data_IF_476818258001
#
_entry.id   IF_476818258001
#
_cell.length_a   1.000
_cell.length_b   1.000
_cell.length_c   1.000
_cell.angle_alpha   90.00
_cell.angle_beta   90.00
_cell.angle_gamma   90.00
#
_symmetry.space_group_name_H-M   'P 1'
#
loop_
_entity.id
_entity.type
_entity.pdbx_description
1 polymer ?
#
# COMPACT_ATOMS: atom_id res chain seq x y z
N UNK A 1 56.26 -2.38 -8.90
CA UNK A 1 55.85 -0.64 -8.85
C UNK A 1 54.50 -0.22 -8.71
N UNK A 2 53.88 0.47 -7.76
CA UNK A 2 53.80 1.53 -6.60
C UNK A 2 53.01 0.73 -5.27
N UNK A 3 53.62 1.19 -4.13
CA UNK A 3 53.40 0.34 -3.19
C UNK A 3 52.30 1.78 -2.42
N UNK A 4 51.67 1.45 -1.32
CA UNK A 4 50.56 2.81 -0.62
C UNK A 4 51.08 3.49 0.40
N UNK A 5 50.67 4.39 0.74
CA UNK A 5 50.91 5.47 1.50
C UNK A 5 49.37 5.57 2.97
N UNK A 6 49.79 5.38 3.88
CA UNK A 6 48.60 5.47 4.90
C UNK A 6 48.33 7.43 5.30
N UNK A 7 48.57 8.16 6.03
CA UNK A 7 48.36 7.26 7.38
C UNK A 7 47.30 8.13 8.48
N UNK A 8 46.64 7.89 9.55
CA UNK A 8 46.51 8.68 11.17
C UNK A 8 44.66 8.92 11.14
N UNK A 9 44.12 8.50 12.17
CA UNK A 9 44.85 7.91 13.71
C UNK A 9 43.66 8.30 15.03
N UNK A 10 43.73 7.64 15.60
CA UNK A 10 43.48 8.10 16.79
C UNK A 10 41.68 7.67 17.22
N UNK A 11 41.22 7.38 18.50
CA UNK A 11 41.40 6.66 19.44
C UNK A 11 40.75 6.31 20.67
N UNK A 12 41.05 5.27 21.63
CA UNK A 12 39.98 4.81 22.07
C UNK A 12 39.36 5.81 23.20
N UNK A 13 37.93 5.55 24.32
CA UNK A 13 38.16 6.55 25.13
C UNK A 13 37.00 5.86 26.02
N UNK A 14 37.01 4.69 26.60
CA UNK A 14 36.19 4.26 28.09
C UNK A 14 36.28 5.40 28.98
N UNK A 15 35.04 5.69 29.53
CA UNK A 15 34.70 6.44 30.97
C UNK A 15 33.81 5.99 31.84
N UNK A 16 34.18 4.85 33.00
CA UNK A 16 33.79 4.48 33.80
C UNK A 16 33.14 5.73 34.97
N UNK A 17 32.73 5.56 36.66
CA UNK A 17 31.84 6.50 37.32
C UNK A 17 33.58 7.68 37.92
N UNK A 18 32.21 8.09 38.57
CA UNK A 18 33.13 9.63 38.86
C UNK A 18 32.48 10.23 40.32
N UNK A 19 32.94 9.39 41.08
CA UNK A 19 33.04 10.41 42.67
C UNK A 19 33.59 11.52 42.62
N UNK A 20 32.96 12.32 43.29
CA UNK A 20 34.02 13.94 43.05
C UNK A 20 32.99 14.77 44.27
N UNK A 21 33.66 14.48 45.40
CA UNK A 21 33.35 15.43 46.64
C UNK A 21 33.58 17.01 46.19
N UNK A 22 32.54 17.93 46.14
CA UNK A 22 32.83 19.50 46.58
C UNK A 22 32.01 20.00 47.93
N UNK A 23 32.50 20.56 48.50
CA UNK A 23 31.69 20.88 49.93
C UNK A 23 31.51 22.24 49.46
N UNK A 24 30.29 22.46 49.86
CA UNK A 24 29.89 24.49 50.19
C UNK A 24 28.87 24.23 51.17
N UNK A 25 29.03 24.28 52.51
CA UNK A 25 29.20 25.64 53.32
C UNK A 25 27.50 25.83 53.85
N UNK A 26 27.30 24.96 55.21
CA UNK A 26 26.34 24.74 56.08
C UNK A 26 26.19 26.64 56.79
N UNK A 27 25.16 26.70 57.10
CA UNK A 27 24.89 27.81 58.06
C UNK A 27 24.11 29.52 58.07
N UNK A 28 22.95 29.14 58.73
CA UNK A 28 22.12 29.05 59.29
C UNK A 28 20.68 28.75 59.31
N UNK A 29 20.12 28.27 59.59
CA UNK A 29 18.38 28.45 59.82
C UNK A 29 17.95 30.07 60.51
N UNK A 30 17.51 31.23 59.99
CA UNK A 30 16.90 32.15 60.60
C UNK A 30 15.85 31.90 60.54
N UNK A 31 14.69 31.83 61.66
CA UNK A 31 13.54 32.20 62.41
C UNK A 31 12.99 32.93 61.86
N UNK A 32 12.14 33.10 60.79
CA UNK A 32 11.19 34.01 60.11
C UNK A 32 9.70 33.65 60.07
N UNK A 33 9.50 33.76 61.27
CA UNK A 33 7.84 33.27 61.44
C UNK A 33 7.10 34.38 60.86
N UNK A 34 6.56 34.24 59.52
CA UNK A 34 6.10 35.23 58.37
C UNK A 34 5.23 34.46 57.63
N UNK A 35 4.06 34.47 58.74
CA UNK A 35 2.39 33.78 58.06
C UNK A 35 2.69 33.02 56.44
N UNK A 36 2.37 31.81 56.39
CA UNK A 36 2.26 31.21 55.74
C UNK A 36 0.70 31.91 54.68
N UNK A 37 0.75 31.71 53.66
CA UNK A 37 -1.16 32.25 53.33
C UNK A 37 -1.14 30.77 53.33
N UNK A 38 -1.81 31.02 54.04
CA UNK A 38 -2.68 29.42 53.96
C UNK A 38 -3.34 29.17 52.69
N UNK A 39 -2.98 28.27 52.00
CA UNK A 39 -3.33 27.66 51.05
C UNK A 39 -4.83 26.95 50.93
N UNK A 40 -5.99 28.21 51.21
CA UNK A 40 -7.02 27.24 51.79
C UNK A 40 -7.26 25.98 50.74
N UNK A 41 -7.64 24.60 51.13
CA UNK A 41 -8.02 23.80 51.11
C UNK A 41 -8.55 23.60 49.01
N UNK A 42 -9.05 25.13 49.15
CA UNK A 42 -9.45 25.26 47.82
C UNK A 42 -8.91 25.53 46.81
N UNK A 43 -7.92 26.01 47.14
CA UNK A 43 -6.66 26.29 46.39
C UNK A 43 -5.57 24.98 45.51
N UNK A 44 -5.56 24.26 46.51
CA UNK A 44 -4.83 22.69 46.11
C UNK A 44 -5.53 22.25 45.33
N UNK A 45 -6.62 21.90 45.65
CA UNK A 45 -7.53 21.02 44.91
C UNK A 45 -7.68 22.04 43.88
N UNK A 46 -7.58 22.95 42.95
CA UNK A 46 -7.57 23.98 42.14
C UNK A 46 -6.21 23.72 41.14
N UNK A 47 -5.31 23.55 41.54
CA UNK A 47 -3.98 23.12 41.30
C UNK A 47 -3.99 21.95 40.70
N UNK A 48 -4.50 20.86 41.32
CA UNK A 48 -4.55 19.43 41.05
C UNK A 48 -5.67 19.40 40.10
N UNK A 49 -6.59 20.28 39.56
CA UNK A 49 -7.44 19.95 38.72
C UNK A 49 -6.68 20.82 37.35
N UNK A 50 -5.99 22.02 37.56
CA UNK A 50 -5.33 22.23 36.45
C UNK A 50 -4.03 21.39 35.70
N UNK A 51 -3.42 20.23 36.52
CA UNK A 51 -2.69 19.64 36.45
C UNK A 51 -2.87 18.35 35.62
N UNK A 52 -4.12 18.08 36.23
CA UNK A 52 -5.09 16.99 35.82
C UNK A 52 -5.35 17.48 34.39
N UNK A 53 -6.06 19.04 34.05
CA UNK A 53 -6.65 19.14 32.52
C UNK A 53 -5.14 19.05 31.60
N UNK A 54 -3.97 19.40 32.48
CA UNK A 54 -2.82 19.60 31.13
C UNK A 54 -2.35 18.39 31.12
N UNK A 55 -2.36 17.38 31.95
CA UNK A 55 -2.04 16.00 31.69
C UNK A 55 -3.35 15.71 30.41
N UNK A 56 -4.06 15.83 30.45
CA UNK A 56 -5.23 15.41 29.39
C UNK A 56 -5.06 15.75 28.11
N UNK A 57 -4.37 17.09 27.81
CA UNK A 57 -4.32 18.14 27.06
C UNK A 57 -3.11 16.98 26.17
N UNK A 58 -1.98 16.63 26.94
CA UNK A 58 -0.62 16.82 26.62
C UNK A 58 -0.69 15.00 26.28
N UNK A 59 -1.71 14.77 26.42
CA UNK A 59 -1.80 13.10 26.38
C UNK A 59 -3.01 13.34 24.98
N UNK A 60 -3.48 13.59 24.93
CA UNK A 60 -4.77 14.43 23.97
C UNK A 60 -3.44 14.48 22.95
N UNK A 61 -2.48 15.28 22.33
CA UNK A 61 -1.57 16.52 21.24
C UNK A 61 -0.59 14.78 20.96
N UNK A 62 -0.28 14.05 22.16
CA UNK A 62 0.84 12.91 21.74
C UNK A 62 0.27 12.14 20.96
N UNK A 63 -1.38 11.60 21.26
CA UNK A 63 -1.90 11.00 20.81
C UNK A 63 -2.22 11.29 19.25
N UNK A 64 -2.33 12.46 18.75
CA UNK A 64 -2.83 13.00 17.43
C UNK A 64 -1.36 12.35 16.85
N UNK A 65 0.01 13.11 17.23
CA UNK A 65 0.92 13.21 16.61
C UNK A 65 1.41 11.45 16.38
N UNK A 66 1.21 10.65 17.39
CA UNK A 66 1.08 8.83 16.92
C UNK A 66 0.76 8.33 15.87
N UNK A 67 -1.06 9.12 15.85
CA UNK A 67 -1.72 8.05 14.98
C UNK A 67 -1.50 9.19 13.63
N UNK A 68 -1.00 10.80 13.49
CA UNK A 68 -0.28 11.28 12.04
C UNK A 68 1.16 10.28 11.70
N UNK A 69 2.26 9.64 12.83
CA UNK A 69 3.05 9.29 12.89
C UNK A 69 2.62 7.86 11.96
N UNK A 70 1.71 7.21 12.78
CA UNK A 70 1.58 6.17 11.85
C UNK A 70 0.85 5.98 10.46
N UNK A 71 -0.31 6.76 10.36
CA UNK A 71 -0.56 7.35 8.96
C UNK A 71 0.34 7.63 8.11
N UNK A 72 1.71 8.27 8.28
CA UNK A 72 2.34 9.07 7.42
C UNK A 72 3.15 7.80 6.44
N UNK A 73 3.63 6.65 7.75
CA UNK A 73 4.07 5.65 7.36
C UNK A 73 3.58 4.72 6.50
N UNK A 74 2.10 4.43 6.89
CA UNK A 74 1.32 3.81 5.96
C UNK A 74 1.37 3.92 4.00
N UNK A 75 0.79 5.61 4.20
CA UNK A 75 1.22 6.38 3.11
C UNK A 75 2.75 6.00 2.47
N UNK A 76 4.04 6.20 3.02
CA UNK A 76 4.75 5.76 2.73
C UNK A 76 5.45 4.45 2.28
N UNK A 77 4.86 3.72 3.16
CA UNK A 77 5.04 1.83 2.54
C UNK A 77 3.88 1.47 1.52
N UNK A 78 2.80 2.34 0.99
CA UNK A 78 2.07 2.10 0.27
C UNK A 78 2.64 2.51 -0.76
N UNK A 79 3.16 3.67 -0.97
CA UNK A 79 3.55 3.96 -2.09
C UNK A 79 5.20 3.61 -2.52
N UNK A 80 5.55 2.85 -1.83
CA UNK A 80 6.90 2.39 -1.79
C UNK A 80 6.66 0.84 -2.43
N UNK A 81 5.22 -0.10 -2.38
CA UNK A 81 4.80 -1.00 -2.50
C UNK A 81 4.26 -0.72 -4.27
N UNK A 82 3.61 0.52 -4.20
CA UNK A 82 3.06 0.64 -5.71
C UNK A 82 4.25 1.02 -6.28
N UNK A 83 5.25 2.02 -6.17
CA UNK A 83 6.38 1.99 -6.60
C UNK A 83 7.29 0.78 -7.40
N UNK A 84 7.24 0.11 -6.59
CA UNK A 84 7.78 -1.17 -6.86
C UNK A 84 6.90 -2.04 -8.00
N UNK A 85 5.59 -2.71 -7.73
CA UNK A 85 4.98 -3.06 -8.74
C UNK A 85 4.35 -2.24 -9.55
N UNK A 86 4.69 -1.04 -9.86
CA UNK A 86 4.73 -0.41 -11.36
C UNK A 86 5.96 -0.53 -12.46
N UNK A 87 7.29 -0.57 -11.63
CA UNK A 87 8.50 -0.73 -12.36
C UNK A 87 8.64 -2.11 -12.66
N UNK A 88 8.20 -3.30 -11.68
CA UNK A 88 8.26 -4.68 -12.28
C UNK A 88 7.62 -5.18 -13.16
N UNK A 89 5.95 -4.34 -13.01
CA UNK A 89 5.10 -4.28 -14.08
C UNK A 89 5.43 -3.64 -15.94
N UNK A 90 5.99 -2.52 -15.70
CA UNK A 90 6.86 -1.84 -16.72
C UNK A 90 7.98 -2.74 -17.51
N UNK A 91 8.78 -3.22 -16.46
CA UNK A 91 10.01 -4.42 -16.70
C UNK A 91 9.58 -5.91 -17.33
N UNK A 92 8.64 -6.47 -16.98
CA UNK A 92 7.43 -7.25 -17.83
C UNK A 92 7.36 -6.82 -19.02
N UNK A 93 6.59 -6.16 -19.02
CA UNK A 93 5.51 -5.40 -20.13
C UNK A 93 6.81 -5.06 -21.29
N UNK A 94 7.89 -4.31 -21.04
CA UNK A 94 9.23 -4.56 -22.05
C UNK A 94 9.99 -5.58 -22.64
N UNK A 95 9.63 -6.66 -21.36
CA UNK A 95 9.92 -7.65 -22.07
C UNK A 95 9.27 -8.31 -23.11
N UNK A 96 7.99 -8.52 -22.40
CA UNK A 96 7.22 -9.46 -23.84
C UNK A 96 7.07 -8.60 -24.86
N UNK A 97 7.60 -7.22 -24.82
CA UNK A 97 7.47 -6.55 -26.30
C UNK A 97 8.22 -6.62 -27.37
N UNK A 98 9.42 -6.71 -26.31
CA UNK A 98 10.82 -7.46 -26.65
C UNK A 98 10.50 -8.65 -27.93
N UNK A 99 10.20 -9.63 -26.94
CA UNK A 99 9.89 -10.93 -26.85
C UNK A 99 8.71 -10.98 -28.53
N UNK A 100 8.01 -10.34 -28.47
CA UNK A 100 6.87 -10.17 -29.46
C UNK A 100 7.41 -9.86 -30.80
N UNK A 101 8.20 -8.77 -31.00
CA UNK A 101 9.24 -8.37 -31.91
C UNK A 101 10.16 -8.96 -32.41
N UNK A 102 11.04 -9.85 -31.42
CA UNK A 102 11.86 -10.90 -31.98
C UNK A 102 11.22 -12.03 -32.84
N UNK A 103 10.28 -12.48 -31.96
CA UNK A 103 9.72 -13.74 -32.44
C UNK A 103 8.79 -13.13 -34.00
N UNK A 104 8.00 -12.30 -34.16
CA UNK A 104 7.69 -12.15 -35.69
C UNK A 104 8.51 -11.68 -36.65
N UNK A 105 10.01 -11.16 -36.25
CA UNK A 105 11.07 -10.88 -36.95
C UNK A 105 11.31 -12.19 -37.52
N UNK A 106 11.89 -13.78 -36.71
CA UNK A 106 12.18 -15.05 -37.05
C UNK A 106 10.63 -14.98 -37.54
N UNK A 107 9.36 -14.89 -37.78
CA UNK A 107 8.57 -15.99 -37.97
C UNK A 107 8.52 -15.40 -39.58
N UNK A 108 8.86 -13.59 -40.20
CA UNK A 108 9.15 -13.29 -41.12
C UNK A 108 9.98 -13.58 -42.06
N UNK A 109 11.56 -14.12 -41.39
CA UNK A 109 12.67 -14.38 -42.10
C UNK A 109 12.02 -15.87 -42.62
N UNK A 110 11.39 -16.86 -41.43
CA UNK A 110 11.22 -18.07 -41.72
C UNK A 110 9.91 -18.44 -42.80
N UNK A 111 8.69 -17.60 -43.41
CA UNK A 111 8.19 -17.94 -44.20
C UNK A 111 8.42 -17.15 -45.51
N UNK A 112 9.58 -16.01 -45.46
CA UNK A 112 9.92 -15.64 -46.34
C UNK A 112 10.92 -17.04 -47.18
N UNK A 113 11.71 -17.48 -46.38
CA UNK A 113 12.60 -18.65 -47.08
C UNK A 113 11.82 -19.97 -47.34
N UNK A 114 10.34 -20.08 -46.85
CA UNK A 114 9.53 -21.10 -46.97
C UNK A 114 9.02 -20.73 -48.23
N UNK A 115 8.24 -19.89 -48.95
CA UNK A 115 8.05 -19.45 -49.65
C UNK A 115 8.95 -19.39 -51.34
N UNK A 116 10.12 -19.06 -50.70
CA UNK A 116 11.30 -19.32 -51.76
C UNK A 116 12.00 -20.69 -51.98
N UNK A 117 11.55 -21.34 -51.29
CA UNK A 117 11.69 -22.98 -51.40
C UNK A 117 10.85 -23.53 -52.52
N UNK A 118 9.66 -22.86 -52.15
CA UNK A 118 8.31 -23.48 -52.87
C UNK A 118 8.40 -23.20 -54.01
N UNK A 119 8.95 -21.98 -54.25
CA UNK A 119 8.95 -21.00 -55.84
C UNK A 119 10.27 -22.01 -56.53
N UNK A 120 11.28 -22.59 -55.90
CA UNK A 120 12.33 -23.36 -56.31
C UNK A 120 11.70 -24.83 -56.85
N UNK A 121 10.88 -25.38 -56.06
CA UNK A 121 10.21 -26.09 -56.55
C UNK A 121 9.09 -26.55 -57.18
N UNK A 122 8.09 -25.42 -57.38
CA UNK A 122 7.53 -24.96 -58.55
C UNK A 122 8.44 -25.20 -59.87
N UNK A 123 9.55 -24.43 -59.96
CA UNK A 123 10.38 -24.21 -61.21
C UNK A 123 11.19 -25.39 -61.71
N UNK A 124 11.53 -25.99 -60.68
CA UNK A 124 12.08 -27.20 -60.89
C UNK A 124 11.06 -28.72 -61.52
N UNK A 125 10.05 -28.94 -60.93
CA UNK A 125 8.68 -29.57 -61.23
C UNK A 125 8.42 -28.66 -62.46
N UNK A 126 7.96 -27.67 -63.13
CA UNK A 126 7.94 -27.14 -64.40
C UNK A 126 8.74 -27.33 -65.30
N UNK A 127 9.90 -27.62 -65.21
CA UNK A 127 11.09 -27.35 -65.97
C UNK A 127 11.41 -29.26 -66.25
N UNK A 128 11.22 -30.02 -65.29
CA UNK A 128 11.02 -31.55 -65.46
C UNK A 128 10.02 -32.09 -66.54
N UNK A 129 8.52 -31.31 -66.65
CA UNK A 129 7.99 -31.38 -67.33
C UNK A 129 7.31 -30.54 -68.71
N UNK A 130 8.16 -29.42 -69.01
CA UNK A 130 8.25 -28.95 -69.80
C UNK A 130 9.23 -28.49 -70.84
N UNK A 131 9.70 -29.66 -72.16
CA UNK A 131 10.50 -29.42 -73.15
C UNK A 131 10.62 -28.08 -74.27
N UNK A 132 9.41 -27.78 -74.07
CA UNK A 132 9.52 -26.14 -75.33
C UNK A 132 10.53 -25.22 -74.44
N UNK A 133 11.88 -24.59 -74.74
CA UNK A 133 11.81 -23.24 -74.29
C UNK A 133 11.37 -22.18 -73.68
N UNK A 134 10.53 -21.75 -75.09
CA UNK A 134 9.55 -20.36 -75.16
C UNK A 134 8.65 -20.86 -74.11
N UNK A 135 8.12 -22.15 -73.81
CA UNK A 135 7.14 -21.73 -72.90
C UNK A 135 7.69 -21.88 -71.58
N UNK A 136 8.97 -22.71 -71.38
CA UNK A 136 9.31 -23.00 -70.01
C UNK A 136 9.54 -21.25 -69.54
N UNK A 137 10.17 -20.33 -70.06
CA UNK A 137 10.79 -19.27 -70.12
C UNK A 137 9.64 -18.53 -69.55
N UNK A 138 8.08 -18.49 -70.22
CA UNK A 138 6.97 -18.18 -70.18
C UNK A 138 6.40 -18.63 -68.43
N UNK A 139 6.72 -19.57 -68.74
CA UNK A 139 5.95 -19.94 -67.19
C UNK A 139 7.15 -19.68 -65.83
N UNK A 140 8.75 -20.24 -66.15
CA UNK A 140 9.66 -19.12 -65.38
C UNK A 140 8.76 -17.62 -64.81
N UNK A 141 8.59 -16.91 -65.69
CA UNK A 141 7.73 -15.25 -65.51
C UNK A 141 6.81 -15.66 -64.67
N UNK A 142 5.75 -16.28 -64.80
CA UNK A 142 4.51 -16.54 -64.27
C UNK A 142 4.83 -16.98 -62.92
N UNK A 143 5.44 -17.94 -62.64
CA UNK A 143 5.63 -18.22 -61.40
C UNK A 143 6.72 -16.76 -60.67
N UNK A 144 7.99 -16.29 -61.24
CA UNK A 144 8.14 -15.60 -60.04
C UNK A 144 7.75 -14.11 -60.34
N UNK A 145 6.14 -14.09 -61.13
CA UNK A 145 5.33 -12.98 -60.82
C UNK A 145 4.16 -13.13 -59.34
N UNK A 146 3.72 -14.76 -59.44
CA UNK A 146 3.01 -15.31 -58.81
C UNK A 146 4.13 -15.50 -57.50
N UNK A 147 5.25 -15.53 -57.39
CA UNK A 147 5.73 -15.52 -55.78
C UNK A 147 6.02 -14.25 -55.39
N UNK A 148 6.56 -13.33 -56.10
CA UNK A 148 6.14 -11.72 -55.84
C UNK A 148 5.11 -11.55 -54.62
N UNK A 149 3.73 -11.60 -55.93
CA UNK A 149 2.37 -11.63 -55.14
C UNK A 149 2.53 -12.11 -54.12
N UNK A 150 2.25 -13.53 -53.79
CA UNK A 150 2.44 -14.43 -52.60
C UNK A 150 3.19 -13.96 -51.48
N UNK A 151 4.54 -13.72 -51.28
CA UNK A 151 5.34 -13.18 -50.53
C UNK A 151 4.84 -11.89 -49.96
N UNK A 152 4.37 -10.87 -51.03
CA UNK A 152 4.02 -9.23 -50.60
C UNK A 152 2.43 -9.59 -49.26
N UNK A 153 1.59 -10.36 -50.07
CA UNK A 153 0.45 -10.77 -49.41
C UNK A 153 0.71 -11.31 -48.34
N UNK A 154 1.58 -12.30 -47.87
CA UNK A 154 1.52 -13.36 -46.71
C UNK A 154 2.32 -12.47 -45.83
N UNK A 155 3.26 -11.22 -46.41
CA UNK A 155 4.04 -10.56 -45.16
C UNK A 155 3.02 -9.65 -44.79
N UNK A 156 2.17 -8.86 -45.84
CA UNK A 156 0.96 -7.73 -45.06
C UNK A 156 -0.06 -8.69 -44.30
N UNK A 157 -0.26 -10.20 -44.38
CA UNK A 157 -1.41 -10.60 -43.35
C UNK A 157 -0.55 -10.96 -42.25
N UNK A 158 0.96 -11.34 -42.11
CA UNK A 158 1.95 -11.36 -41.09
C UNK A 158 1.74 -10.23 -40.19
N UNK A 159 2.04 -8.99 -40.48
CA UNK A 159 2.01 -7.48 -40.28
C UNK A 159 0.54 -7.24 -39.36
N UNK A 160 -0.60 -7.49 -40.01
CA UNK A 160 -1.76 -6.97 -39.79
C UNK A 160 -2.22 -7.95 -38.70
N UNK A 161 -1.85 -9.43 -38.74
CA UNK A 161 -1.79 -10.13 -37.51
C UNK A 161 -0.84 -9.66 -36.26
N UNK A 162 0.53 -9.06 -36.34
CA UNK A 162 1.07 -8.73 -35.28
C UNK A 162 0.77 -7.53 -34.93
N UNK A 163 0.17 -6.63 -35.08
CA UNK A 163 -0.42 -5.75 -34.62
C UNK A 163 -1.40 -5.64 -33.97
N UNK A 164 -2.29 -6.53 -34.47
CA UNK A 164 -3.91 -7.03 -33.73
C UNK A 164 -3.09 -7.51 -32.58
N UNK A 165 -1.64 -8.55 -32.53
CA UNK A 165 -1.51 -8.95 -31.39
C UNK A 165 -0.82 -8.15 -30.21
N UNK A 166 0.05 -7.11 -30.96
CA UNK A 166 0.67 -6.07 -29.96
C UNK A 166 -0.25 -4.79 -29.90
N UNK A 167 -1.58 -5.16 -29.85
CA UNK A 167 -2.37 -4.51 -29.29
C UNK A 167 -3.59 -4.71 -28.27
N UNK A 168 -3.62 -6.20 -29.01
CA UNK A 168 -4.34 -7.16 -27.66
C UNK A 168 -3.49 -6.97 -25.90
N UNK A 169 -1.69 -7.05 -26.42
CA UNK A 169 -0.95 -7.11 -25.39
C UNK A 169 -0.73 -5.95 -24.86
N UNK A 170 -1.01 -4.52 -25.63
CA UNK A 170 -1.05 -3.18 -25.00
C UNK A 170 -2.45 -2.74 -24.15
N UNK A 171 -3.00 -3.38 -24.28
CA UNK A 171 -4.74 -3.53 -23.45
C UNK A 171 -4.78 -4.21 -22.22
N UNK A 172 -3.95 -5.66 -22.41
CA UNK A 172 -4.06 -6.36 -21.08
C UNK A 172 -2.77 -5.45 -20.40
N UNK A 173 -1.66 -4.99 -20.66
CA UNK A 173 -0.59 -4.47 -20.25
C UNK A 173 -0.95 -2.61 -19.59
N UNK A 174 -2.23 -2.26 -20.12
CA UNK A 174 -2.71 -0.80 -19.25
C UNK A 174 -3.72 -1.41 -18.49
N UNK A 175 -4.68 -2.41 -18.53
CA UNK A 175 -5.38 -3.21 -17.48
C UNK A 175 -4.77 -3.32 -16.50
N UNK A 176 -3.41 -4.35 -16.47
CA UNK A 176 -2.67 -4.63 -15.14
C UNK A 176 -2.01 -3.14 -14.51
N UNK A 177 -1.96 -2.38 -15.47
CA UNK A 177 -1.25 -0.86 -15.00
C UNK A 177 -2.67 0.49 -14.06
N UNK A 178 -3.68 -0.17 -14.49
CA UNK A 178 -5.05 0.17 -13.56
C UNK A 178 -5.58 -0.57 -12.87
N UNK A 179 -5.10 -1.87 -12.36
CA UNK A 179 -5.42 -2.15 -11.41
C UNK A 179 -4.08 -1.90 -10.14
N UNK A 180 -3.03 -1.77 -10.40
CA UNK A 180 -2.14 -1.42 -9.26
C UNK A 180 -2.34 0.07 -8.82
N UNK A 181 -3.08 0.86 -9.91
CA UNK A 181 -3.69 2.43 -9.54
C UNK A 181 -4.40 1.89 -8.28
N UNK A 182 -5.70 1.48 -8.83
CA UNK A 182 -6.94 1.04 -7.84
C UNK A 182 -6.69 0.77 -6.57
N UNK A 183 -5.30 -0.07 -6.65
CA UNK A 183 -4.67 -0.96 -5.37
C UNK A 183 -4.22 0.09 -4.58
N UNK A 184 -3.92 1.31 -4.96
CA UNK A 184 -2.73 2.42 -3.94
C UNK A 184 -4.21 3.42 -4.35
N UNK A 185 -5.48 3.55 -4.53
CA UNK A 185 -6.13 4.50 -3.66
C UNK A 185 -6.90 3.48 -2.98
N UNK A 186 -7.20 2.32 -2.95
CA UNK A 186 -7.43 1.19 -1.34
C UNK A 186 -6.77 1.79 -0.51
N UNK A 187 -5.56 1.09 -0.64
CA UNK A 187 -4.45 1.50 0.77
C UNK A 187 -4.54 2.69 0.96
N UNK A 188 -4.78 3.99 0.38
CA UNK A 188 -4.69 5.15 0.36
C UNK A 188 -5.85 5.53 1.42
N UNK A 189 -7.37 5.03 0.88
CA UNK A 189 -8.67 5.35 1.78
C UNK A 189 -8.19 4.27 2.84
N UNK A 190 -7.95 3.06 3.21
CA UNK A 190 -7.75 2.27 4.28
C UNK A 190 -6.96 2.94 5.31
N UNK A 191 -5.90 3.23 5.02
CA UNK A 191 -4.91 4.53 5.66
C UNK A 191 -5.97 5.68 6.51
N UNK A 192 -6.29 6.26 5.59
CA UNK A 192 -7.47 8.06 5.91
C UNK A 192 -8.30 7.31 7.16
N UNK A 193 -9.20 6.14 6.67
CA UNK A 193 -10.59 5.71 7.20
C UNK A 193 -9.80 5.18 8.46
N UNK A 194 -8.92 4.31 9.15
CA UNK A 194 -8.28 3.88 9.67
C UNK A 194 -8.10 4.91 10.89
N UNK A 195 -7.07 5.93 10.61
CA UNK A 195 -6.91 6.95 11.08
C UNK A 195 -7.63 8.23 11.69
N UNK A 196 -8.53 8.21 10.84
CA UNK A 196 -10.51 8.57 11.13
C UNK A 196 -11.50 7.85 12.53
N UNK A 197 -10.97 6.90 12.30
CA UNK A 197 -11.34 5.78 12.99
C UNK A 197 -10.95 5.91 14.45
N UNK A 198 -9.68 6.03 14.28
CA UNK A 198 -8.70 5.92 16.01
C UNK A 198 -8.75 7.49 16.46
N UNK A 199 -8.71 8.89 15.20
CA UNK A 199 -9.01 9.61 15.94
C UNK A 199 -10.44 9.99 16.70
N UNK A 200 -11.35 9.32 16.42
CA UNK A 200 -13.28 9.63 17.01
C UNK A 200 -12.75 8.98 18.26
N UNK A 201 -11.55 7.86 18.74
CA UNK A 201 -12.09 7.23 19.96
C UNK A 201 -10.74 8.18 20.79
N UNK A 202 -9.73 8.88 20.54
CA UNK A 202 -9.09 8.97 21.36
C UNK A 202 -9.64 10.51 22.60
N UNK A 203 -10.10 11.15 22.58
CA UNK A 203 -10.23 12.20 23.37
C UNK A 203 -10.96 11.19 24.61
N UNK A 204 -11.89 10.21 24.50
CA UNK A 204 -12.62 9.22 25.45
C UNK A 204 -11.33 8.13 26.25
N UNK A 205 -10.32 8.27 25.69
CA UNK A 205 -10.08 7.21 25.61
C UNK A 205 -8.70 7.82 26.43
N UNK A 206 -8.08 8.95 26.24
CA UNK A 206 -7.56 9.74 27.21
C UNK A 206 -8.17 9.96 28.64
N UNK A 207 -9.71 10.45 28.47
CA UNK A 207 -10.21 10.93 29.66
C UNK A 207 -10.79 9.48 30.70
N UNK A 208 -10.62 8.83 30.03
CA UNK A 208 -10.01 7.21 30.64
C UNK A 208 -9.23 6.82 31.26
N UNK A 209 -8.29 6.70 30.63
CA UNK A 209 -6.94 6.97 31.13
C UNK A 209 -6.58 7.50 32.36
N UNK A 210 -6.81 8.94 31.99
CA UNK A 210 -6.33 9.65 32.98
C UNK A 210 -7.10 9.40 34.19
N UNK A 211 -8.74 9.35 34.47
CA UNK A 211 -9.45 9.28 35.15
C UNK A 211 -8.88 7.36 36.23
N UNK A 212 -8.43 6.77 35.30
CA UNK A 212 -7.69 5.21 35.75
C UNK A 212 -7.14 5.37 36.63
N UNK A 213 -5.79 6.49 36.02
CA UNK A 213 -4.50 7.03 36.82
C UNK A 213 -4.84 7.49 38.01
N UNK A 214 -5.56 8.64 37.93
CA UNK A 214 -6.13 9.61 39.35
C UNK A 214 -6.63 8.67 39.88
N UNK A 215 -7.97 7.71 40.24
CA UNK A 215 -7.97 7.08 41.24
C UNK A 215 -7.08 5.67 41.37
N UNK A 216 -6.32 4.94 41.09
CA UNK A 216 -5.00 4.70 41.68
C UNK A 216 -3.73 5.54 41.87
N UNK A 217 -3.61 6.69 41.58
CA UNK A 217 -2.78 7.89 42.38
C UNK A 217 -3.35 8.50 43.66
N UNK A 218 -4.66 8.80 43.68
CA UNK A 218 -5.40 9.37 44.63
C UNK A 218 -6.41 8.50 45.21
N UNK A 219 -6.29 7.42 45.68
CA UNK A 219 -7.46 6.68 46.08
C UNK A 219 -8.66 6.88 47.27
N UNK A 220 -8.08 8.14 47.86
CA UNK A 220 -8.80 8.70 49.37
C UNK A 220 -9.52 10.02 48.75
N UNK A 221 -9.68 10.00 48.01
CA UNK A 221 -10.39 11.18 46.82
C UNK A 221 -11.42 10.90 46.13
N UNK A 222 -12.13 9.70 46.12
CA UNK A 222 -13.00 8.41 45.37
C UNK A 222 -13.72 8.02 46.54
N UNK A 223 -14.02 8.79 47.59
CA UNK A 223 -14.90 7.92 48.70
C UNK A 223 -16.01 8.78 48.12
N UNK A 224 -17.20 8.46 46.80
CA UNK A 224 -18.27 9.10 46.23
C UNK A 224 -19.45 8.28 47.02
N UNK A 225 -20.05 8.48 47.33
CA UNK A 225 -21.25 7.41 47.96
C UNK A 225 -21.91 6.41 46.73
N UNK A 226 -21.99 6.05 47.41
CA UNK A 226 -23.19 5.24 46.50
C UNK A 226 -24.59 5.86 46.45
N UNK A 227 -24.56 5.67 45.02
CA UNK A 227 -26.14 5.81 45.05
C UNK A 227 -27.39 5.05 45.28
N UNK A 228 -28.15 5.54 45.77
CA UNK A 228 -29.44 4.73 46.37
C UNK A 228 -29.76 4.23 45.23
N UNK A 229 -29.86 2.80 44.77
CA UNK A 229 -31.01 2.07 44.29
C UNK A 229 -32.28 2.94 45.00
N UNK A 230 -33.56 3.34 43.78
CA UNK A 230 -34.52 3.18 43.96
C UNK A 230 -35.41 2.16 43.39
N UNK A 231 -35.64 1.73 44.66
CA UNK A 231 -36.29 0.05 44.89
C UNK A 231 -37.69 0.81 43.94
N UNK A 232 -38.65 0.16 43.09
CA UNK A 232 -39.89 0.48 42.68
C UNK A 232 -40.34 -1.21 42.25
N UNK A 233 -41.76 -1.54 43.19
CA UNK A 233 -41.46 -3.30 42.44
C UNK A 233 -42.64 -3.01 41.54
N UNK A 234 -42.51 -4.61 40.66
CA UNK A 234 -43.60 -4.78 39.58
C UNK A 234 -44.82 -4.86 39.87
N UNK A 235 -45.66 -3.87 39.19
CA UNK A 235 -47.24 -4.53 39.13
C UNK A 235 -47.32 -4.86 37.90
N UNK A 236 -47.85 -6.40 38.04
CA UNK A 236 -48.67 -7.25 37.07
C UNK A 236 -49.56 -6.18 35.99
N UNK A 237 -49.96 -6.92 35.18
CA UNK A 237 -50.69 -7.05 34.24
C UNK A 237 -50.13 -8.43 32.90
N UNK A 238 -51.16 -9.16 33.05
CA UNK A 238 -51.31 -10.27 31.87
C UNK A 238 -52.64 -9.28 31.27
N UNK A 239 -52.48 -9.71 29.85
CA UNK A 239 -53.49 -9.88 29.36
C UNK A 239 -52.89 -9.62 27.36
N UNK A 240 -52.35 -11.09 27.18
CA UNK A 240 -52.63 -11.79 25.79
C UNK A 240 -54.07 -12.84 25.82
N UNK A 241 -54.90 -12.93 24.97
CA UNK A 241 -54.40 -13.72 23.37
C UNK A 241 -55.16 -13.43 22.46
N UNK A 242 -54.46 -13.48 21.46
CA UNK A 242 -55.58 -14.88 20.41
C UNK A 242 -55.00 -14.61 18.92
N UNK A 243 -54.32 -14.92 18.72
CA UNK A 243 -54.25 -16.08 17.19
C UNK A 243 -54.44 -15.02 15.63
N UNK A 244 -53.84 -15.02 14.71
CA UNK A 244 -53.70 -15.29 13.15
C UNK A 244 -52.74 -16.01 12.38
N UNK A 245 -52.53 -17.48 12.33
CA UNK A 245 -52.06 -17.86 11.23
C UNK A 245 -52.22 -17.53 9.76
N UNK A 246 -51.18 -17.41 9.20
CA UNK A 246 -51.73 -17.86 7.40
C UNK A 246 -49.93 -18.15 7.00
N UNK A 247 -49.49 -19.43 6.76
CA UNK A 247 -48.49 -20.05 5.79
C UNK A 247 -49.09 -19.70 4.22
N UNK A 248 -48.40 -18.88 3.50
CA UNK A 248 -48.38 -19.06 1.94
C UNK A 248 -47.10 -19.56 1.47
N UNK A 249 -47.00 -20.63 0.74
CA UNK A 249 -45.77 -21.12 0.07
C UNK A 249 -46.09 -20.96 -1.32
N UNK A 250 -45.45 -20.56 -2.07
CA UNK A 250 -44.99 -20.89 -3.45
C UNK A 250 -45.18 -19.73 -4.68
N UNK A 251 -43.97 -19.19 -5.48
CA UNK A 251 -44.55 -19.79 -7.00
C UNK A 251 -42.55 -19.68 -7.49
N UNK A 252 -42.97 -20.80 -7.94
CA UNK A 252 -41.45 -20.66 -9.21
C UNK A 252 -42.51 -19.59 -10.19
N UNK A 253 -41.07 -18.72 -11.09
CA UNK A 253 -41.32 -19.06 -12.67
C UNK A 253 -39.99 -18.02 -12.98
#
# INVERSE_FOLDING_TARGET
ELGPRGAGGGGAGKLGPGKGSRKKRSLPCEESAGAAPGESPEGMDARVRELKDRLELELLRQGEEQYECVLKRKEQHAAEQISKMMELAREKQAAELKALKETAEIDTKEMKKKLETKRLERIQGMTKVTADKMAQERLKREINSSHIQEVVQVIKQMTENLEKHQEKLEEKQAACLEQIREMEKQFQKEALAEYEARMKGLEAEVKESVRACFRTCFPSETKDKPERDCECPPELCEQDPVVAKTDVQESRL
#
